data_IF_038387298918
#
_entry.id   IF_038387298918
#
_cell.length_a   1.000
_cell.length_b   1.000
_cell.length_c   1.000
_cell.angle_alpha   90.00
_cell.angle_beta   90.00
_cell.angle_gamma   90.00
#
_symmetry.space_group_name_H-M   'P 1'
#
loop_
_entity.id
_entity.type
_entity.pdbx_description
1 polymer ?
#
# COMPACT_ATOMS: atom_id res chain seq x y z
N UNK A 1 -7.01 -4.38 -0.67
CA UNK A 1 -6.33 -3.62 -0.84
C UNK A 1 -4.94 -3.01 0.16
N UNK A 2 -5.88 -2.77 1.15
CA UNK A 2 -4.80 -2.26 2.35
C UNK A 2 -3.44 -2.99 2.54
N UNK A 3 -3.79 -4.75 3.24
CA UNK A 3 -2.51 -5.14 2.97
C UNK A 3 -1.34 -5.43 2.47
N UNK A 4 -2.26 -5.32 0.85
CA UNK A 4 -0.91 -6.08 -0.40
C UNK A 4 -0.53 -4.61 -0.56
N UNK A 5 -1.58 -3.06 -0.88
CA UNK A 5 -1.22 -2.23 -1.29
C UNK A 5 -0.87 -1.35 -0.60
N UNK A 6 -1.46 -0.55 0.41
CA UNK A 6 -1.72 0.72 0.03
C UNK A 6 -0.27 0.62 1.83
N UNK A 7 -0.50 -0.62 2.49
CA UNK A 7 0.39 -0.05 3.87
C UNK A 7 1.92 -0.66 3.20
N UNK A 8 2.16 -1.73 2.47
CA UNK A 8 3.48 -1.65 1.90
C UNK A 8 3.89 -0.88 0.78
N UNK A 9 3.33 0.25 0.06
CA UNK A 9 4.03 1.37 -0.29
C UNK A 9 3.94 2.97 0.65
N UNK A 10 3.46 2.62 1.54
CA UNK A 10 3.37 3.43 2.67
C UNK A 10 4.76 3.31 3.28
N UNK A 11 4.77 2.26 3.54
CA UNK A 11 5.70 1.81 5.22
C UNK A 11 7.01 1.92 3.98
N UNK A 12 7.45 1.59 2.91
CA UNK A 12 8.08 2.08 1.87
C UNK A 12 8.58 3.11 1.41
N UNK A 13 7.64 3.88 1.56
CA UNK A 13 7.99 5.36 1.77
C UNK A 13 8.34 6.24 2.87
N UNK A 14 8.17 5.17 3.45
CA UNK A 14 8.12 5.83 5.61
C UNK A 14 9.56 5.05 5.95
N UNK A 15 9.96 4.44 5.28
CA UNK A 15 11.04 3.44 5.82
C UNK A 15 12.44 4.14 5.81
N UNK A 16 12.71 3.88 7.63
CA UNK A 16 14.24 4.34 7.94
C UNK A 16 13.77 5.48 8.45
N UNK A 17 12.63 6.19 8.47
CA UNK A 17 12.27 7.62 9.58
C UNK A 17 12.04 7.39 10.62
N UNK A 18 12.10 8.34 11.58
CA UNK A 18 12.22 8.21 13.29
C UNK A 18 10.93 9.49 13.36
N UNK A 19 9.79 9.80 13.84
CA UNK A 19 9.25 10.63 14.54
C UNK A 19 9.51 10.47 15.77
N UNK A 20 9.04 12.04 16.49
CA UNK A 20 9.40 12.56 18.04
C UNK A 20 7.88 11.94 18.62
N UNK A 21 7.26 12.45 17.77
CA UNK A 21 5.48 12.11 18.32
C UNK A 21 4.55 11.26 17.49
N UNK A 22 3.65 10.76 17.62
CA UNK A 22 2.42 10.00 16.93
C UNK A 22 1.87 10.85 16.03
N UNK A 23 1.68 11.88 16.38
CA UNK A 23 1.06 13.32 15.56
C UNK A 23 2.01 13.34 14.72
N UNK A 24 3.27 13.74 14.52
CA UNK A 24 4.05 13.74 13.52
C UNK A 24 4.32 12.40 12.53
N UNK A 25 3.76 11.28 13.09
CA UNK A 25 3.54 9.87 12.14
C UNK A 25 2.56 10.03 11.49
N UNK A 26 1.34 10.58 12.06
CA UNK A 26 0.56 10.24 11.56
C UNK A 26 0.02 11.57 10.67
N UNK A 27 0.33 12.14 10.49
CA UNK A 27 0.84 13.81 9.28
C UNK A 27 1.81 13.07 8.37
N UNK A 28 2.62 12.15 8.45
CA UNK A 28 3.75 11.84 7.68
C UNK A 28 2.99 11.12 6.57
N UNK A 29 1.87 10.10 7.50
CA UNK A 29 1.27 8.77 6.76
C UNK A 29 0.29 9.45 6.33
N UNK A 30 -0.51 10.60 6.28
CA UNK A 30 -1.42 11.02 5.48
C UNK A 30 -0.71 12.32 4.30
N UNK A 31 0.01 12.03 4.32
CA UNK A 31 1.36 13.21 3.52
C UNK A 31 1.26 12.32 1.93
N UNK A 32 1.53 11.02 2.86
CA UNK A 32 2.02 10.00 1.63
C UNK A 32 0.83 9.29 1.31
N UNK A 33 -0.14 9.55 1.60
CA UNK A 33 -1.42 9.02 1.09
C UNK A 33 -2.06 9.91 0.17
N UNK A 34 -1.95 11.13 0.20
CA UNK A 34 -2.06 12.36 -0.40
C UNK A 34 -1.31 12.31 -1.54
N UNK A 35 -0.05 12.28 -1.67
CA UNK A 35 0.59 12.55 -2.59
C UNK A 35 0.34 11.09 -3.76
N UNK A 36 -0.32 10.12 -3.17
CA UNK A 36 -0.64 8.52 -4.36
C UNK A 36 -0.95 9.25 -5.60
N UNK A 37 -0.38 9.51 -6.26
CA UNK A 37 -1.11 9.28 -7.96
C UNK A 37 -2.79 8.41 -8.32
N UNK A 38 -3.64 9.12 -8.20
CA UNK A 38 -5.25 8.50 -8.93
C UNK A 38 -4.47 6.85 -9.62
N UNK A 39 -3.97 7.41 -10.77
CA UNK A 39 -3.82 5.51 -10.97
C UNK A 39 -2.80 4.85 -10.37
N UNK A 40 -2.44 5.31 -9.70
CA UNK A 40 -1.63 3.82 -8.68
C UNK A 40 -3.03 3.35 -7.76
N UNK A 41 -4.33 4.18 -7.76
CA UNK A 41 -5.08 3.26 -6.63
C UNK A 41 -5.84 2.29 -7.84
N UNK A 42 -5.91 2.84 -8.81
CA UNK A 42 -6.44 1.77 -9.46
C UNK A 42 -5.80 0.65 -9.91
N UNK A 43 -4.78 0.35 -10.26
CA UNK A 43 -3.86 -0.48 -10.36
C UNK A 43 -3.94 -1.82 -9.56
N UNK A 44 -4.10 -1.53 -8.28
CA UNK A 44 -4.50 -2.28 -7.26
C UNK A 44 -5.69 -3.15 -7.12
N UNK A 45 -6.42 -2.65 -8.47
CA UNK A 45 -7.96 -3.71 -8.48
C UNK A 45 -7.55 -4.49 -10.24
N UNK A 46 -6.95 -4.26 -10.71
CA UNK A 46 -6.61 -5.05 -11.65
C UNK A 46 -6.43 -6.24 -12.06
N UNK A 47 -5.74 -6.71 -10.87
CA UNK A 47 -5.18 -8.35 -10.63
C UNK A 47 -6.63 -8.86 -9.42
N UNK A 48 -7.61 -8.28 -8.99
CA UNK A 48 -8.51 -8.50 -8.08
C UNK A 48 -8.82 -10.15 -8.41
N UNK A 49 -9.28 -10.65 -9.47
CA UNK A 49 -9.31 -11.85 -9.89
C UNK A 49 -8.81 -12.43 -9.97
N UNK A 50 -7.40 -12.67 -9.81
CA UNK A 50 -6.28 -13.51 -10.03
C UNK A 50 -6.30 -14.52 -8.90
N UNK A 51 -6.81 -14.48 -7.87
CA UNK A 51 -7.52 -15.88 -6.83
C UNK A 51 -8.37 -16.69 -7.96
N UNK A 52 -9.25 -16.00 -8.63
CA UNK A 52 -9.98 -17.06 -9.37
C UNK A 52 -9.30 -18.31 -10.51
N UNK A 53 -8.20 -17.40 -11.16
CA UNK A 53 -7.24 -18.20 -12.30
C UNK A 53 -6.71 -19.17 -11.64
N UNK A 54 -6.01 -19.09 -10.29
CA UNK A 54 -5.21 -19.93 -9.05
C UNK A 54 -6.19 -20.62 -8.51
N UNK A 55 -7.65 -20.35 -8.91
CA UNK A 55 -8.44 -21.63 -7.79
C UNK A 55 -7.81 -21.40 -6.04
N UNK A 56 -7.83 -20.50 -5.50
CA UNK A 56 -7.50 -20.39 -4.34
C UNK A 56 -6.22 -19.87 -3.65
N UNK A 57 -5.15 -20.21 -4.37
CA UNK A 57 -3.72 -20.70 -4.54
C UNK A 57 -3.70 -18.79 -3.76
N UNK A 58 -2.32 -18.70 -2.79
CA UNK A 58 -1.62 -17.46 -3.30
C UNK A 58 -0.74 -17.20 -3.49
N UNK A 59 -0.99 -15.61 -4.73
CA UNK A 59 -0.24 -15.34 -5.31
C UNK A 59 0.43 -13.94 -4.79
N UNK A 60 1.74 -14.16 -4.23
CA UNK A 60 2.54 -12.87 -3.75
C UNK A 60 3.72 -13.30 -4.16
N UNK A 61 4.33 -12.71 -4.50
CA UNK A 61 5.80 -13.68 -5.22
C UNK A 61 5.92 -14.40 -6.14
N UNK A 62 6.18 -13.52 -7.67
CA UNK A 62 6.89 -13.69 -8.59
C UNK A 62 7.87 -12.65 -8.73
#
# INVERSE_FOLDING_TARGET
PNDFFTFPKIKNRLRGQRFQSPEEAVDAFKNVVLDLPANEWNKCFENWFECINLRGEYFEKQ
#
